data_IF_496398438148
#
_entry.id   IF_496398438148
#
_cell.length_a   1.000
_cell.length_b   1.000
_cell.length_c   1.000
_cell.angle_alpha   90.00
_cell.angle_beta   90.00
_cell.angle_gamma   90.00
#
_symmetry.space_group_name_H-M   'P 1'
#
loop_
_entity.id
_entity.type
_entity.pdbx_description
1 polymer ?
#
# COMPACT_ATOMS: atom_id res chain seq x y z
N UNK A 1 20.86 10.60 -3.33
CA UNK A 1 21.29 9.02 -3.76
C UNK A 1 19.71 8.30 -3.08
N UNK A 2 19.64 8.14 -1.84
CA UNK A 2 18.81 7.40 -0.98
C UNK A 2 17.18 7.49 -1.78
N UNK A 3 17.41 8.79 -2.54
CA UNK A 3 15.87 9.40 -3.38
C UNK A 3 16.00 9.12 -4.59
N UNK A 4 16.73 8.94 -5.26
CA UNK A 4 16.79 8.11 -6.14
C UNK A 4 16.46 6.58 -6.47
N UNK A 5 16.57 6.19 -5.57
CA UNK A 5 16.69 4.62 -5.29
C UNK A 5 15.17 4.90 -4.73
N UNK A 6 14.85 5.50 -4.28
CA UNK A 6 13.29 4.90 -4.02
C UNK A 6 12.07 5.55 -4.94
N UNK A 7 12.57 6.58 -5.85
CA UNK A 7 11.83 6.95 -6.90
C UNK A 7 12.06 5.46 -7.77
N UNK A 8 13.25 5.36 -8.25
CA UNK A 8 13.81 4.31 -9.02
C UNK A 8 12.65 2.65 -8.75
N UNK A 9 13.16 2.77 -7.59
CA UNK A 9 12.68 1.50 -7.02
C UNK A 9 10.62 1.35 -7.70
N UNK A 10 10.11 2.75 -7.09
CA UNK A 10 8.60 2.85 -7.51
C UNK A 10 7.89 2.72 -9.28
N UNK A 11 9.75 3.31 -9.82
CA UNK A 11 9.17 2.88 -11.71
C UNK A 11 9.04 1.69 -11.68
N UNK A 12 10.03 0.77 -10.83
CA UNK A 12 10.16 -0.42 -11.92
C UNK A 12 9.09 -1.00 -11.00
N UNK A 13 8.63 -0.91 -9.70
CA UNK A 13 7.35 -1.80 -9.35
C UNK A 13 5.82 -1.26 -10.27
N UNK A 14 5.90 -0.02 -10.70
CA UNK A 14 4.89 0.43 -11.20
C UNK A 14 4.90 -0.23 -12.52
N UNK A 15 5.84 -0.46 -13.25
CA UNK A 15 6.21 -1.55 -14.81
C UNK A 15 5.57 -3.20 -14.47
N UNK A 16 6.12 -2.89 -13.24
CA UNK A 16 5.83 -4.59 -13.01
C UNK A 16 4.12 -4.71 -12.43
N UNK A 17 3.71 -3.65 -11.99
CA UNK A 17 2.19 -4.11 -11.68
C UNK A 17 1.88 -3.99 -12.92
N UNK A 18 2.20 -2.77 -13.91
CA UNK A 18 1.34 -3.08 -15.15
C UNK A 18 1.36 -4.22 -15.73
N UNK A 19 2.60 -4.79 -16.11
CA UNK A 19 3.06 -5.97 -17.00
C UNK A 19 1.65 -7.29 -16.21
N UNK A 20 2.18 -7.57 -15.22
CA UNK A 20 1.70 -8.61 -14.56
C UNK A 20 0.27 -8.57 -13.94
N UNK A 21 -0.70 -7.51 -14.18
CA UNK A 21 -1.81 -7.42 -13.79
C UNK A 21 -2.70 -6.43 -14.43
N UNK A 22 -2.04 -5.96 -15.52
CA UNK A 22 -2.91 -5.71 -16.72
C UNK A 22 -4.91 -6.31 -16.56
N UNK A 23 -5.96 -5.47 -16.66
CA UNK A 23 -7.25 -6.09 -16.39
C UNK A 23 -7.40 -6.68 -15.15
N UNK A 24 -6.13 -5.99 -13.91
CA UNK A 24 -6.85 -7.04 -12.74
C UNK A 24 -7.60 -5.64 -11.87
N UNK A 25 -8.23 -5.69 -11.16
CA UNK A 25 -8.53 -4.81 -10.35
C UNK A 25 -7.75 -4.92 -8.90
N UNK A 26 -6.73 -3.75 -8.93
CA UNK A 26 -5.62 -4.01 -7.84
C UNK A 26 -6.02 -2.89 -6.65
N UNK A 27 -5.67 -3.07 -5.70
CA UNK A 27 -6.20 -2.43 -4.22
C UNK A 27 -4.50 -2.45 -3.00
N UNK A 28 -4.02 -1.54 -3.24
CA UNK A 28 -2.57 -1.00 -2.73
C UNK A 28 -3.13 -0.81 -1.09
N UNK A 29 -2.03 -2.06 -0.06
CA UNK A 29 -1.99 -1.54 1.33
C UNK A 29 -0.41 -0.24 1.14
N UNK A 30 -0.34 0.95 1.22
CA UNK A 30 0.67 1.31 1.27
C UNK A 30 0.83 2.25 2.08
N UNK A 31 2.17 2.21 3.23
CA UNK A 31 2.78 2.89 4.14
C UNK A 31 4.56 3.33 4.04
N UNK A 32 4.69 3.85 4.59
CA UNK A 32 6.05 4.79 3.52
C UNK A 32 6.87 5.44 5.54
N UNK A 33 7.78 5.35 5.56
CA UNK A 33 8.59 6.38 6.40
C UNK A 33 8.53 7.35 5.94
N UNK A 34 8.73 8.65 7.21
CA UNK A 34 8.58 9.97 6.56
C UNK A 34 9.88 10.21 5.82
N UNK A 35 11.33 9.99 6.30
CA UNK A 35 12.12 10.76 5.07
C UNK A 35 12.36 9.76 3.95
N UNK A 36 11.56 9.51 3.33
CA UNK A 36 11.07 8.85 1.45
C UNK A 36 10.69 9.82 1.11
N UNK A 37 10.71 10.09 0.01
CA UNK A 37 10.07 9.97 -1.54
C UNK A 37 8.89 10.43 -1.51
N UNK A 38 7.98 9.97 -0.23
CA UNK A 38 6.00 9.59 -0.37
C UNK A 38 5.62 10.26 -1.34
N UNK A 39 5.62 11.42 -1.35
CA UNK A 39 4.70 11.97 -2.57
C UNK A 39 5.25 11.74 -4.13
N UNK A 40 6.34 11.42 -4.04
CA UNK A 40 6.76 11.14 -5.22
C UNK A 40 6.44 9.29 -5.83
N UNK A 41 6.37 8.43 -4.79
CA UNK A 41 5.81 7.04 -4.52
C UNK A 41 4.28 7.23 -5.03
N UNK A 42 3.72 8.14 -4.22
CA UNK A 42 2.39 8.21 -4.64
C UNK A 42 2.09 8.65 -5.51
N UNK A 43 2.95 9.60 -6.32
CA UNK A 43 2.71 10.25 -7.63
C UNK A 43 2.81 8.70 -8.83
N UNK A 44 3.72 8.26 -8.94
CA UNK A 44 4.24 7.30 -9.76
C UNK A 44 3.04 5.94 -9.39
N UNK A 45 2.74 5.46 -7.94
CA UNK A 45 1.85 4.55 -7.91
C UNK A 45 0.81 4.33 -8.21
N UNK A 46 0.36 5.46 -7.87
CA UNK A 46 -1.82 5.70 -7.57
C UNK A 46 -1.92 5.66 -8.68
N UNK A 47 -1.81 6.24 -10.30
CA UNK A 47 -2.64 5.41 -11.72
C UNK A 47 -2.78 4.19 -11.80
N UNK A 48 -2.33 3.33 -11.19
CA UNK A 48 -2.30 1.78 -11.09
C UNK A 48 -3.55 1.04 -10.23
N UNK A 49 -4.07 1.86 -9.17
CA UNK A 49 -4.71 1.06 -8.22
C UNK A 49 -6.08 1.80 -8.71
N UNK A 50 -7.21 0.45 -8.11
CA UNK A 50 -8.65 0.82 -8.51
C UNK A 50 -8.86 1.40 -6.67
N UNK A 51 -8.24 1.48 -5.75
CA UNK A 51 -8.25 1.33 -4.35
C UNK A 51 -7.12 1.76 -3.24
N UNK A 52 -6.40 2.59 -2.90
CA UNK A 52 -5.36 2.91 -2.25
C UNK A 52 -5.91 3.04 -0.49
N UNK A 53 -5.34 1.69 0.37
CA UNK A 53 -5.35 2.19 2.05
C UNK A 53 -4.25 2.41 2.30
N UNK A 54 -4.13 3.28 3.15
CA UNK A 54 -2.36 3.84 3.73
C UNK A 54 -2.35 3.12 4.63
N UNK A 55 -1.76 3.30 5.52
CA UNK A 55 -0.88 2.79 7.35
C UNK A 55 0.31 3.17 7.53
N UNK A 56 0.05 3.43 9.09
CA UNK A 56 1.01 3.72 9.89
C UNK A 56 2.11 2.40 10.12
N UNK A 57 3.73 2.70 9.10
CA UNK A 57 4.16 1.64 9.52
C UNK A 57 4.44 0.95 11.35
N UNK A 58 3.89 0.24 11.83
CA UNK A 58 4.00 -0.31 13.32
C UNK A 58 5.31 -0.24 13.80
N UNK A 59 5.59 0.50 15.05
CA UNK A 59 6.85 0.18 15.91
C UNK A 59 8.07 0.61 14.83
N UNK A 60 7.96 2.08 14.24
CA UNK A 60 9.31 2.66 13.85
C UNK A 60 9.06 4.08 14.08
N UNK A 61 9.69 4.88 14.76
CA UNK A 61 9.18 6.30 15.18
C UNK A 61 9.63 7.31 14.15
N UNK A 62 9.78 6.78 12.36
CA UNK A 62 10.03 7.44 11.52
C UNK A 62 9.04 7.01 10.58
N UNK A 63 7.98 6.34 10.87
CA UNK A 63 7.09 6.14 10.00
C UNK A 63 6.14 7.70 10.10
N UNK A 64 5.45 7.74 8.55
CA UNK A 64 4.55 8.52 8.30
C UNK A 64 3.26 8.07 8.85
N UNK A 65 2.44 9.03 9.49
CA UNK A 65 0.60 8.61 9.79
C UNK A 65 0.11 8.63 8.63
N UNK A 66 -0.32 6.92 8.88
CA UNK A 66 -1.42 6.49 7.37
C UNK A 66 -2.47 7.97 6.75
N UNK A 67 -2.91 9.16 7.94
CA UNK A 67 -3.51 10.52 7.51
C UNK A 67 -2.76 11.06 6.57
N UNK A 68 -1.67 11.69 7.08
CA UNK A 68 -0.78 12.65 5.76
C UNK A 68 -0.52 11.84 4.51
N UNK A 69 -0.30 10.28 4.84
CA UNK A 69 -0.13 10.12 3.64
C UNK A 69 -1.33 9.79 2.65
N UNK A 70 -2.82 9.37 3.22
CA UNK A 70 -3.73 9.37 2.55
C UNK A 70 -4.66 11.23 2.20
N UNK A 71 -3.40 12.13 2.80
CA UNK A 71 -3.45 13.22 2.38
C UNK A 71 -3.12 13.54 1.08
N UNK A 72 -1.79 13.27 0.98
CA UNK A 72 -0.72 13.28 -0.40
C UNK A 72 -1.41 12.34 -1.37
N UNK A 73 -1.74 11.14 -0.90
CA UNK A 73 -2.05 10.22 -2.24
C UNK A 73 -3.46 10.86 -3.04
N UNK A 74 -4.40 11.41 -2.13
CA UNK A 74 -5.71 11.52 -2.19
C UNK A 74 -5.26 13.27 -3.68
N UNK A 75 -4.19 13.67 -3.92
CA UNK A 75 -3.47 14.28 -4.87
C UNK A 75 -3.34 13.72 -6.30
N UNK A 76 -3.52 12.73 -6.29
CA UNK A 76 -3.41 11.70 -7.46
C UNK A 76 -4.59 10.61 -7.41
N UNK A 77 -5.43 10.55 -6.54
CA UNK A 77 -6.32 9.35 -6.61
C UNK A 77 -7.46 9.94 -5.63
N UNK A 78 -8.18 9.56 -6.02
CA UNK A 78 -10.00 9.83 -5.79
C UNK A 78 -10.34 8.56 -4.34
N UNK A 79 -9.92 7.41 -4.81
CA UNK A 79 -10.37 6.27 -3.48
C UNK A 79 -9.16 6.10 -2.61
N UNK A 80 -9.01 6.91 -2.05
CA UNK A 80 -8.01 6.55 -0.91
C UNK A 80 -8.25 6.68 0.50
N UNK A 81 -7.84 5.75 1.28
CA UNK A 81 -8.59 5.64 2.80
C UNK A 81 -7.28 5.03 3.97
N UNK A 82 -7.06 6.03 5.04
CA UNK A 82 -6.26 5.91 6.06
C UNK A 82 -7.06 4.83 6.94
N UNK A 83 -6.25 3.92 7.44
CA UNK A 83 -6.82 3.01 8.00
C UNK A 83 -5.51 3.06 9.51
N UNK A 84 -6.48 2.91 10.49
CA UNK A 84 -5.97 3.02 12.25
C UNK A 84 -5.12 1.67 12.58
N UNK A 85 -4.93 0.89 11.66
CA UNK A 85 -4.41 -0.63 11.97
C UNK A 85 -3.60 -1.24 10.80
N UNK A 86 -3.12 -1.91 10.88
CA UNK A 86 -2.78 -3.09 9.77
C UNK A 86 -3.98 -4.29 9.80
N UNK A 87 -4.23 -4.31 10.60
CA UNK A 87 -5.51 -5.03 10.75
C UNK A 87 -6.83 -4.66 10.00
N UNK A 88 -7.15 -3.72 10.39
CA UNK A 88 -8.26 -3.29 9.93
C UNK A 88 -7.47 -2.83 8.10
N UNK A 89 -6.58 -2.46 8.15
CA UNK A 89 -6.43 -2.04 6.32
C UNK A 89 -6.51 -3.72 5.47
N UNK A 90 -5.95 -4.71 6.22
CA UNK A 90 -6.27 -6.11 5.40
C UNK A 90 -7.72 -6.40 5.63
N UNK A 91 -8.59 -6.25 6.49
CA UNK A 91 -10.14 -6.00 6.32
C UNK A 91 -10.99 -5.66 5.72
N UNK A 92 -10.22 -4.40 5.04
CA UNK A 92 -11.00 -3.04 4.14
C UNK A 92 -10.23 -3.76 2.80
N UNK A 93 -9.19 -4.03 2.62
CA UNK A 93 -8.40 -4.88 1.71
C UNK A 93 -9.50 -5.80 1.25
N UNK A 94 -10.02 -7.10 1.84
CA UNK A 94 -10.41 -7.83 1.55
C UNK A 94 -12.23 -7.52 1.42
N UNK A 95 -12.60 -6.28 1.78
CA UNK A 95 -14.03 -6.12 1.85
C UNK A 95 -13.81 -5.53 0.02
N UNK A 96 -12.95 -4.81 -0.32
CA UNK A 96 -13.60 -4.49 -1.55
C UNK A 96 -12.42 -5.37 -2.52
N UNK A 97 -11.81 -6.35 -2.15
CA UNK A 97 -11.49 -6.95 -3.52
C UNK A 97 -12.72 -7.84 -3.63
N UNK A 98 -12.54 -8.40 -5.07
CA UNK A 98 -13.38 -9.38 -5.81
C UNK A 98 -12.27 -10.85 -5.70
N UNK A 99 -13.05 -12.02 -6.33
CA UNK A 99 -11.90 -13.14 -6.34
C UNK A 99 -10.82 -12.73 -7.26
N UNK A 100 -10.82 -11.72 -8.27
CA UNK A 100 -10.20 -11.27 -9.57
C UNK A 100 -9.30 -10.44 -9.07
N UNK A 101 -9.32 -9.52 -7.90
CA UNK A 101 -8.26 -8.69 -7.30
C UNK A 101 -6.96 -8.76 -6.79
N UNK A 102 -6.25 -8.20 -6.94
CA UNK A 102 -4.59 -8.05 -6.14
C UNK A 102 -4.41 -7.44 -5.45
N UNK A 103 -4.20 -7.30 -4.25
CA UNK A 103 -3.62 -6.90 -2.87
C UNK A 103 -2.48 -6.88 -3.14
N UNK A 104 -2.06 -5.52 -3.32
CA UNK A 104 -0.57 -5.51 -3.37
C UNK A 104 -0.08 -4.74 -2.09
N UNK A 105 1.01 -5.40 -1.17
CA UNK A 105 1.04 -4.43 0.01
C UNK A 105 2.90 -3.59 -0.45
N UNK A 106 3.21 -2.58 -0.28
CA UNK A 106 4.25 -2.33 -0.49
C UNK A 106 4.45 -0.85 0.20
N UNK A 107 6.05 -0.62 0.27
CA UNK A 107 6.52 0.72 1.03
C UNK A 107 7.58 0.60 1.85
N UNK A 108 7.27 0.00 2.76
CA UNK A 108 8.28 -0.38 4.21
C UNK A 108 8.46 -1.55 4.49
N UNK A 109 9.39 -2.33 4.24
CA UNK A 109 9.68 -3.82 4.09
C UNK A 109 9.26 -4.43 5.94
N UNK A 110 9.06 -3.30 7.01
CA UNK A 110 9.18 -3.74 8.49
C UNK A 110 7.39 -4.48 8.70
N UNK A 111 6.59 -4.20 7.82
CA UNK A 111 5.36 -4.28 7.95
C UNK A 111 4.96 -5.45 7.31
N UNK A 112 5.74 -5.51 6.59
CA UNK A 112 5.29 -6.78 5.32
C UNK A 112 4.69 -8.00 6.14
N UNK A 113 6.39 -8.59 7.03
CA UNK A 113 5.62 -9.57 7.84
C UNK A 113 4.18 -9.61 9.24
N UNK A 114 4.13 -8.73 9.58
CA UNK A 114 3.02 -8.26 10.05
C UNK A 114 1.47 -8.69 9.27
N UNK A 115 1.62 -8.40 8.31
CA UNK A 115 0.42 -8.17 6.94
C UNK A 115 0.45 -9.76 6.49
N UNK A 116 1.36 -10.65 6.72
CA UNK A 116 0.85 -12.00 6.20
C UNK A 116 0.83 -12.56 7.34
N UNK A 117 1.57 -12.12 8.64
CA UNK A 117 0.64 -13.19 9.93
C UNK A 117 -0.71 -12.65 9.90
N UNK A 118 -1.08 -11.30 10.01
CA UNK A 118 -2.79 -11.24 10.11
C UNK A 118 -3.54 -11.88 8.96
N UNK A 119 -3.04 -12.13 7.78
CA UNK A 119 -3.76 -12.59 6.59
C UNK A 119 -3.78 -14.31 6.61
N UNK A 120 -2.94 -14.55 7.25
CA UNK A 120 -2.64 -16.47 7.38
C UNK A 120 -3.65 -16.47 8.96
N UNK A 121 -3.68 -15.66 9.69
CA UNK A 121 -4.74 -15.93 10.73
C UNK A 121 -5.93 -15.58 10.11
N UNK A 122 -6.74 -15.08 9.01
CA UNK A 122 -7.70 -14.42 8.76
C UNK A 122 -8.59 -15.93 7.83
N UNK A 123 -7.43 -16.17 7.32
CA UNK A 123 -7.74 -17.75 6.39
C UNK A 123 -7.73 -18.73 7.49
N UNK A 124 -7.30 -18.90 8.33
CA UNK A 124 -7.19 -19.92 9.02
C UNK A 124 -8.84 -19.59 9.79
N UNK A 125 -9.27 -18.45 9.91
CA UNK A 125 -10.58 -18.02 10.80
C UNK A 125 -11.95 -18.43 9.52
N UNK A 126 -11.37 -18.30 9.01
CA UNK A 126 -12.70 -18.62 7.66
C UNK A 126 -12.49 -19.88 6.92
N UNK A 127 -11.58 -20.27 7.09
CA UNK A 127 -11.42 -22.23 6.93
C UNK A 127 -12.42 -22.85 7.81
#
# INVERSE_FOLDING_TARGET
YKRQHNEDAARKLAQTVQFYFTNKKIIYIMGVLRDKEYEKIAEIMSPFADSIITVTTPGNPRALSALTLAETVAKYHNRVTAADSLEEAVEMSYLLADKDSVILAFGSLSYLGQIMDIIDKMKTKRA
#
